data_IF_591716787676
#
_entry.id   IF_591716787676
#
_cell.length_a   1.000
_cell.length_b   1.000
_cell.length_c   1.000
_cell.angle_alpha   90.00
_cell.angle_beta   90.00
_cell.angle_gamma   90.00
#
_symmetry.space_group_name_H-M   'P 1'
#
loop_
_entity.id
_entity.type
_entity.pdbx_description
1 polymer ?
#
# COMPACT_ATOMS: atom_id res chain seq x y z
N UNK A 1 8.52 -7.97 14.12
CA UNK A 1 7.72 -6.50 14.28
C UNK A 1 6.93 -6.81 15.19
N UNK A 2 5.69 -7.51 15.13
CA UNK A 2 4.56 -8.02 16.51
C UNK A 2 5.01 -8.09 17.38
N UNK A 3 6.47 -8.32 17.88
CA UNK A 3 6.59 -9.04 19.34
C UNK A 3 6.87 -7.42 20.05
N UNK A 4 7.53 -6.08 19.48
CA UNK A 4 7.83 -4.90 20.25
C UNK A 4 6.53 -4.26 20.71
N UNK A 5 5.42 -4.65 19.95
CA UNK A 5 3.97 -3.79 20.05
C UNK A 5 3.08 -4.48 21.27
N UNK A 6 3.31 -5.70 21.71
CA UNK A 6 2.57 -6.10 22.95
C UNK A 6 2.07 -5.43 23.71
N UNK A 7 2.83 -4.15 23.91
CA UNK A 7 2.49 -3.49 25.42
C UNK A 7 2.14 -2.16 24.65
N UNK A 8 2.01 -2.09 23.44
CA UNK A 8 1.27 -0.64 23.09
C UNK A 8 -0.11 -0.33 22.78
N UNK A 9 -0.62 0.33 23.38
CA UNK A 9 -1.62 0.99 23.43
C UNK A 9 -2.36 0.32 22.05
N UNK A 10 -4.29 -0.35 22.01
CA UNK A 10 -4.46 -0.14 20.63
C UNK A 10 -4.41 -1.93 20.58
N UNK A 11 -5.26 -2.61 18.96
CA UNK A 11 -5.30 -3.71 18.82
C UNK A 11 -4.50 -3.92 17.16
N UNK A 12 -3.55 -4.58 17.18
CA UNK A 12 -3.02 -4.64 15.70
C UNK A 12 -3.60 -5.98 15.08
N UNK A 13 -3.81 -5.71 13.87
CA UNK A 13 -4.13 -7.20 12.68
C UNK A 13 -3.57 -6.92 11.92
N UNK A 14 -2.81 -8.21 11.59
CA UNK A 14 -2.51 -9.07 10.48
C UNK A 14 -3.13 -9.46 9.14
N UNK A 15 -3.42 -8.50 8.30
CA UNK A 15 -3.77 -9.40 7.16
C UNK A 15 -2.68 -9.22 6.37
N UNK A 16 -2.78 -10.53 5.21
CA UNK A 16 -1.49 -10.52 4.59
C UNK A 16 -2.56 -10.13 3.13
N UNK A 17 -1.60 -9.26 2.17
CA UNK A 17 -2.25 -8.71 0.65
C UNK A 17 -1.07 -8.25 0.01
N UNK A 18 -0.69 -9.22 -1.32
CA UNK A 18 0.41 -8.50 -1.69
C UNK A 18 -0.24 -7.06 -2.68
N UNK A 19 0.63 -5.95 -2.72
CA UNK A 19 -0.22 -5.09 -2.94
C UNK A 19 0.54 -4.53 -5.36
N UNK A 20 1.35 -5.81 -5.57
CA UNK A 20 1.07 -6.03 -6.73
C UNK A 20 -0.37 -6.42 -7.52
N UNK A 21 -1.69 -6.57 -6.67
CA UNK A 21 -2.28 -7.74 -7.37
C UNK A 21 -4.02 -7.07 -6.44
N UNK A 22 -4.10 -6.17 -7.22
CA UNK A 22 -5.82 -6.17 -6.90
C UNK A 22 -6.53 -6.31 -6.29
N UNK A 23 -6.96 -7.64 -6.98
CA UNK A 23 -7.75 -8.84 -6.11
C UNK A 23 -7.30 -8.76 -4.22
N UNK A 24 -6.07 -8.75 -4.08
CA UNK A 24 -5.72 -8.94 -2.82
C UNK A 24 -5.54 -7.77 -1.93
N UNK A 25 -5.71 -6.23 -2.94
CA UNK A 25 -6.04 -5.17 -2.60
C UNK A 25 -7.25 -4.93 -1.96
N UNK A 26 -8.29 -5.29 -2.70
CA UNK A 26 -9.92 -5.03 -2.93
C UNK A 26 -9.80 -5.87 -1.17
N UNK A 27 -9.79 -7.41 -1.50
CA UNK A 27 -9.59 -8.60 -0.30
C UNK A 27 -9.60 -7.98 1.14
N UNK A 28 -8.46 -7.22 1.10
CA UNK A 28 -8.29 -6.44 2.68
C UNK A 28 -9.03 -5.18 2.66
N UNK A 29 -9.37 -4.47 1.96
CA UNK A 29 -10.29 -3.56 2.39
C UNK A 29 -11.82 -4.36 2.64
N UNK A 30 -12.46 -5.05 2.14
CA UNK A 30 -13.69 -5.79 2.46
C UNK A 30 -13.62 -6.54 4.21
N UNK A 31 -12.01 -6.69 4.23
CA UNK A 31 -12.43 -7.29 5.57
C UNK A 31 -12.13 -6.26 6.58
N UNK A 32 -11.24 -5.35 6.13
CA UNK A 32 -11.20 -3.96 7.45
C UNK A 32 -12.63 -3.30 7.36
N UNK A 33 -13.47 -2.99 6.26
CA UNK A 33 -14.88 -2.84 6.42
C UNK A 33 -15.63 -3.24 7.40
N UNK A 34 -15.32 -4.59 6.98
CA UNK A 34 -16.36 -6.18 7.72
C UNK A 34 -15.97 -6.09 9.55
N UNK A 35 -14.84 -6.11 9.47
CA UNK A 35 -14.38 -6.00 11.13
C UNK A 35 -13.99 -4.66 11.55
N UNK A 36 -13.35 -3.87 11.25
CA UNK A 36 -12.99 -2.52 11.94
C UNK A 36 -13.56 -1.00 11.39
N UNK A 37 -14.91 -1.57 10.13
CA UNK A 37 -15.81 -0.48 9.92
C UNK A 37 -15.24 0.41 8.78
N UNK A 38 -14.36 0.67 8.49
CA UNK A 38 -13.24 1.66 7.29
C UNK A 38 -11.79 1.42 7.69
N UNK A 39 -11.30 2.81 6.89
CA UNK A 39 -10.01 3.25 6.87
C UNK A 39 -10.10 4.09 7.41
N UNK A 40 -9.15 4.89 8.46
CA UNK A 40 -9.07 6.78 9.04
C UNK A 40 -7.95 6.75 8.10
N UNK A 41 -6.69 6.10 7.99
CA UNK A 41 -5.56 6.63 7.85
C UNK A 41 -4.84 5.11 6.53
N UNK A 42 -4.56 5.87 5.47
CA UNK A 42 -3.68 4.60 4.92
C UNK A 42 -2.27 4.83 4.28
N UNK A 43 -1.16 4.24 5.25
CA UNK A 43 0.43 4.37 5.33
C UNK A 43 1.08 3.55 3.60
N UNK A 44 0.87 4.16 2.47
CA UNK A 44 1.66 3.87 1.49
C UNK A 44 3.13 3.79 1.49
N UNK A 45 3.73 2.11 2.42
CA UNK A 45 5.10 2.30 3.10
C UNK A 45 5.56 0.72 1.89
N UNK A 46 4.49 0.35 1.41
CA UNK A 46 4.84 -0.84 0.17
C UNK A 46 5.99 0.12 -0.79
N UNK A 47 7.05 -0.89 -1.19
CA UNK A 47 8.21 -0.34 -1.95
C UNK A 47 9.23 -1.28 -2.19
N UNK A 48 9.72 -1.66 -2.85
CA UNK A 48 11.25 -2.37 -3.47
C UNK A 48 12.08 -1.65 -3.88
N UNK A 49 12.95 -0.85 -3.54
CA UNK A 49 14.19 -0.47 -3.91
C UNK A 49 15.47 -1.19 -4.21
N UNK A 50 16.21 -1.35 -5.53
CA UNK A 50 17.38 -1.93 -6.05
C UNK A 50 18.37 -1.22 -6.04
N UNK A 51 19.58 -1.44 -5.55
CA UNK A 51 20.96 -0.59 -5.42
C UNK A 51 21.74 -1.45 -6.98
N UNK A 52 21.39 -0.41 -7.73
CA UNK A 52 21.85 -1.10 -9.32
C UNK A 52 23.49 -0.04 -9.63
N UNK A 53 24.69 -0.51 -10.48
CA UNK A 53 25.13 0.69 -10.94
C UNK A 53 24.47 0.85 -12.29
N UNK A 54 24.82 2.21 -12.49
CA UNK A 54 24.52 2.62 -13.38
C UNK A 54 24.39 2.39 -15.31
N UNK A 55 25.55 1.47 -14.88
CA UNK A 55 25.92 0.56 -16.25
C UNK A 55 24.85 -0.93 -16.15
N UNK A 56 24.24 -1.01 -15.10
CA UNK A 56 23.26 -2.60 -15.39
C UNK A 56 21.69 -2.19 -15.34
N UNK A 57 21.47 -0.43 -14.59
CA UNK A 57 20.57 0.03 -15.31
C UNK A 57 20.00 0.31 -16.97
N UNK A 58 20.98 0.45 -17.69
CA UNK A 58 20.78 -0.06 -19.37
C UNK A 58 20.52 -0.96 -19.48
N UNK A 59 21.55 -2.35 -19.31
CA UNK A 59 21.37 -3.35 -19.66
C UNK A 59 20.08 -4.20 -19.06
N UNK A 60 19.26 -3.72 -18.31
CA UNK A 60 18.10 -4.29 -18.31
C UNK A 60 17.06 -3.97 -18.90
N UNK A 61 15.85 -4.62 -19.47
CA UNK A 61 15.03 -4.52 -20.42
C UNK A 61 13.53 -4.02 -19.71
N UNK A 62 13.24 -2.77 -20.44
CA UNK A 62 11.77 -1.87 -19.39
C UNK A 62 11.17 -2.93 -18.41
N UNK A 63 10.66 -4.65 -18.40
CA UNK A 63 9.52 -5.27 -17.43
C UNK A 63 10.35 -4.90 -16.06
N UNK A 64 11.47 -4.64 -15.49
CA UNK A 64 12.08 -4.77 -14.01
C UNK A 64 10.84 -3.46 -13.14
N UNK A 65 11.49 -2.45 -14.14
CA UNK A 65 10.22 -1.21 -14.08
C UNK A 65 9.17 -0.71 -13.56
N UNK A 66 8.58 -1.87 -14.94
CA UNK A 66 7.18 -2.18 -14.95
C UNK A 66 7.03 -2.43 -13.74
N UNK A 67 6.97 -3.31 -13.06
CA UNK A 67 6.52 -4.04 -11.75
C UNK A 67 6.82 -3.36 -10.74
N UNK A 68 7.87 -2.29 -10.76
CA UNK A 68 8.17 -1.58 -9.76
C UNK A 68 6.70 -0.26 -9.90
N UNK A 69 6.63 -0.03 -11.08
CA UNK A 69 5.59 1.38 -11.21
C UNK A 69 4.29 1.00 -11.15
N UNK A 70 3.69 -0.43 -11.70
CA UNK A 70 2.13 -0.05 -11.34
C UNK A 70 1.84 -1.36 -10.57
N UNK A 71 2.91 -1.38 -9.11
CA UNK A 71 2.26 -1.53 -7.87
C UNK A 71 2.20 -0.01 -7.48
N UNK A 72 2.63 0.72 -7.11
CA UNK A 72 2.65 2.26 -7.27
C UNK A 72 2.05 2.89 -7.68
N UNK A 73 1.37 2.59 -8.92
CA UNK A 73 0.64 3.73 -9.46
C UNK A 73 -0.58 2.59 -9.51
N UNK A 74 -1.00 1.78 -8.82
CA UNK A 74 -2.71 1.14 -8.06
C UNK A 74 -3.02 2.06 -7.24
N UNK A 75 -1.55 2.28 -6.45
CA UNK A 75 -2.05 2.58 -4.61
C UNK A 75 -2.68 4.40 -5.08
N UNK A 76 -1.55 5.06 -6.06
CA UNK A 76 -1.97 6.74 -5.97
C UNK A 76 -2.91 7.08 -7.36
N UNK A 77 -2.97 6.12 -8.52
CA UNK A 77 -4.01 6.19 -9.20
C UNK A 77 -5.70 5.93 -8.74
N UNK A 78 -5.50 4.67 -7.71
CA UNK A 78 -7.05 4.48 -6.72
C UNK A 78 -7.81 5.67 -6.45
N UNK A 79 -6.98 6.84 -6.56
CA UNK A 79 -7.56 8.22 -6.24
C UNK A 79 -8.40 9.09 -7.28
N UNK A 80 -8.28 8.34 -8.85
CA UNK A 80 -8.48 9.00 -9.89
C UNK A 80 -10.05 8.25 -10.49
N UNK A 81 -10.19 6.67 -10.22
CA UNK A 81 -11.04 5.85 -10.58
C UNK A 81 -12.53 5.63 -9.47
N UNK A 82 -12.32 7.04 -8.47
CA UNK A 82 -13.39 7.14 -7.46
C UNK A 82 -14.02 6.35 -6.56
N UNK A 83 -13.15 5.02 -6.28
CA UNK A 83 -13.13 4.38 -5.08
C UNK A 83 -13.11 4.89 -3.83
N UNK A 84 -12.95 6.33 -4.02
CA UNK A 84 -12.99 7.07 -2.30
C UNK A 84 -14.11 6.75 -1.17
N UNK A 85 -14.65 6.43 -1.44
CA UNK A 85 -16.25 5.59 -0.92
C UNK A 85 -15.55 4.42 0.31
N UNK A 86 -14.53 4.27 0.29
CA UNK A 86 -14.11 2.82 1.19
C UNK A 86 -13.15 3.25 2.02
N UNK A 87 -12.94 4.53 1.99
CA UNK A 87 -11.43 4.84 2.64
C UNK A 87 -11.77 5.89 3.78
N UNK A 88 -13.43 6.47 3.90
CA UNK A 88 -14.25 7.38 4.75
C UNK A 88 -15.01 6.64 4.96
N UNK A 89 -15.32 5.86 6.45
CA UNK A 89 -16.54 5.71 6.76
C UNK A 89 -17.18 6.80 7.55
N UNK A 90 -16.17 7.72 8.47
CA UNK A 90 -16.53 8.86 9.07
C UNK A 90 -15.98 10.13 8.66
N UNK A 91 -15.34 10.51 7.22
CA UNK A 91 -15.49 11.63 6.48
C UNK A 91 -14.41 12.27 6.25
N UNK A 92 -13.19 11.86 7.18
CA UNK A 92 -12.11 12.26 7.76
C UNK A 92 -10.80 11.12 7.57
N UNK A 93 -10.81 11.05 6.12
CA UNK A 93 -9.77 9.76 5.80
C UNK A 93 -8.72 10.39 5.13
N UNK A 94 -7.24 10.08 5.63
CA UNK A 94 -5.63 10.73 5.20
C UNK A 94 -4.83 9.81 4.43
N UNK A 95 -4.22 9.93 3.53
CA UNK A 95 -3.09 9.19 2.78
C UNK A 95 -1.84 9.23 3.27
N UNK A 96 -1.03 9.09 3.85
CA UNK A 96 0.56 9.39 3.74
C UNK A 96 1.60 8.30 2.90
N UNK A 97 1.81 8.91 2.18
CA UNK A 97 3.23 8.22 1.49
C UNK A 97 5.11 8.41 1.74
N UNK A 98 5.39 7.75 1.97
CA UNK A 98 6.77 8.04 2.29
C UNK A 98 8.04 8.71 1.12
N UNK A 99 8.26 10.00 1.17
CA UNK A 99 9.17 10.56 -0.39
C UNK A 99 10.52 9.93 0.39
N UNK A 100 11.61 9.77 -1.02
CA UNK A 100 12.85 9.78 -0.91
C UNK A 100 13.85 11.01 -0.38
N UNK A 101 14.11 11.36 1.07
CA UNK A 101 15.30 12.18 1.35
C UNK A 101 16.38 12.23 0.62
#
# INVERSE_FOLDING_TARGET
MAAGLKNAPGKLYAVKGDISKEEEILAAFDWIKKNLGGVDILINNAGVGTTETLSVYYERSALDHAATREGFKLLVTWRSRGKVSDFCAGGRGSILGRGKD
#
